data_IF_984361262035
#
_entry.id   IF_984361262035
#
_cell.length_a   1.000
_cell.length_b   1.000
_cell.length_c   1.000
_cell.angle_alpha   90.00
_cell.angle_beta   90.00
_cell.angle_gamma   90.00
#
_symmetry.space_group_name_H-M   'P 1'
#
loop_
_entity.id
_entity.type
_entity.pdbx_description
1 polymer ?
#
# COMPACT_ATOMS: atom_id res chain seq x y z
N UNK A 1 11.92 1.92 -3.54
CA UNK A 1 10.17 2.49 -3.22
C UNK A 1 9.89 2.88 -4.60
N UNK A 2 9.06 2.15 -5.21
CA UNK A 2 8.79 2.32 -6.45
C UNK A 2 7.07 2.43 -6.25
N UNK A 3 7.07 1.95 -5.13
CA UNK A 3 4.87 1.93 -4.90
C UNK A 3 4.79 3.26 -5.05
N UNK A 4 5.41 4.13 -4.05
CA UNK A 4 4.84 5.51 -3.61
C UNK A 4 5.18 6.49 -5.18
N UNK A 5 5.89 6.24 -5.89
CA UNK A 5 6.04 7.05 -7.06
C UNK A 5 4.77 6.80 -8.02
N UNK A 6 4.69 5.57 -8.44
CA UNK A 6 3.09 5.24 -9.35
C UNK A 6 1.42 5.56 -8.58
N UNK A 7 1.79 6.00 -7.42
CA UNK A 7 0.52 6.10 -6.67
C UNK A 7 0.67 7.84 -6.61
N UNK A 8 1.56 8.27 -6.55
CA UNK A 8 1.69 10.12 -6.75
C UNK A 8 0.79 10.52 -8.46
N UNK A 9 1.25 9.55 -9.06
CA UNK A 9 1.51 9.65 -11.02
C UNK A 9 -0.26 9.53 -11.02
N UNK A 10 -0.87 8.03 -10.27
CA UNK A 10 -2.24 7.89 -10.37
C UNK A 10 -3.41 9.24 -9.87
N UNK A 11 -2.92 9.22 -8.80
CA UNK A 11 -3.43 10.75 -7.74
C UNK A 11 -3.96 11.95 -9.17
N UNK A 12 -2.42 12.46 -9.46
CA UNK A 12 -1.98 12.93 -10.32
C UNK A 12 -3.42 13.27 -11.46
N UNK A 13 -2.98 11.95 -12.33
CA UNK A 13 -3.81 11.90 -13.08
C UNK A 13 -5.64 12.19 -13.08
N UNK A 14 -5.62 11.32 -12.00
CA UNK A 14 -7.60 11.46 -11.49
C UNK A 14 -7.66 12.91 -11.32
N UNK A 15 -6.71 13.78 -10.90
CA UNK A 15 -7.32 15.41 -10.41
C UNK A 15 -7.30 16.02 -11.58
N UNK A 16 -6.20 15.48 -12.58
CA UNK A 16 -6.24 16.00 -14.00
C UNK A 16 -7.67 16.11 -15.13
N UNK A 17 -7.86 14.54 -15.01
CA UNK A 17 -9.01 14.14 -15.26
C UNK A 17 -10.73 14.63 -14.73
N UNK A 18 -10.56 15.09 -13.38
CA UNK A 18 -11.71 15.73 -12.80
C UNK A 18 -11.41 17.33 -12.88
N UNK A 19 -10.82 17.89 -13.81
CA UNK A 19 -10.53 19.39 -14.66
C UNK A 19 -9.76 20.23 -13.31
N UNK A 20 -9.17 20.00 -12.17
CA UNK A 20 -7.99 20.27 -11.38
C UNK A 20 -7.27 20.90 -12.10
N UNK A 21 -7.02 22.12 -12.34
CA UNK A 21 -5.49 22.94 -12.81
C UNK A 21 -5.08 23.66 -11.88
N UNK A 22 -3.68 24.16 -12.07
CA UNK A 22 -3.33 25.40 -10.99
C UNK A 22 -2.67 25.25 -9.84
N UNK A 23 -3.33 26.18 -8.83
CA UNK A 23 -2.58 26.31 -8.22
C UNK A 23 -3.51 25.03 -7.05
N UNK A 24 -4.76 25.09 -7.42
CA UNK A 24 -5.60 24.08 -6.93
C UNK A 24 -5.57 22.64 -7.24
N UNK A 25 -5.08 22.58 -8.34
CA UNK A 25 -4.28 21.00 -8.54
C UNK A 25 -3.31 20.70 -7.55
N UNK A 26 -2.45 21.52 -6.91
CA UNK A 26 -1.57 21.38 -6.09
C UNK A 26 -2.16 21.26 -4.87
N UNK A 27 -2.69 21.94 -4.48
CA UNK A 27 -3.47 22.09 -2.68
C UNK A 27 -4.39 20.68 -2.85
N UNK A 28 -5.08 20.11 -4.36
CA UNK A 28 -6.01 19.17 -3.69
C UNK A 28 -4.97 17.79 -4.12
N UNK A 29 -4.05 17.39 -4.50
CA UNK A 29 -3.07 16.80 -4.64
C UNK A 29 -2.62 16.61 -3.08
N UNK A 30 -1.70 17.55 -2.67
CA UNK A 30 -1.88 17.39 -0.97
C UNK A 30 -2.42 16.57 -0.25
N UNK A 31 -3.66 17.59 -0.47
CA UNK A 31 -4.81 16.56 0.39
C UNK A 31 -4.76 15.44 0.65
N UNK A 32 -5.07 15.23 -1.46
CA UNK A 32 -5.59 13.23 -1.45
C UNK A 32 -4.22 12.57 -1.07
N UNK A 33 -3.13 13.06 -1.19
CA UNK A 33 -1.75 12.68 -1.04
C UNK A 33 -1.63 11.67 0.43
N UNK A 34 -1.65 13.38 1.34
CA UNK A 34 -2.05 13.49 2.74
C UNK A 34 -2.93 12.17 3.16
N UNK A 35 -4.53 12.18 2.87
CA UNK A 35 -4.89 10.80 3.02
C UNK A 35 -5.11 9.53 3.21
N UNK A 36 -4.06 9.34 1.72
CA UNK A 36 -3.77 8.25 1.58
C UNK A 36 -2.74 7.68 1.79
N UNK A 37 -1.87 8.28 2.12
CA UNK A 37 -0.51 8.16 2.98
C UNK A 37 -0.47 7.04 3.82
N UNK A 38 -1.44 7.33 5.05
CA UNK A 38 -1.43 6.29 5.75
C UNK A 38 -2.00 4.80 6.14
N UNK A 39 -2.79 4.56 4.71
CA UNK A 39 -3.25 3.63 4.03
C UNK A 39 -2.31 2.60 3.53
N UNK A 40 -1.15 3.60 2.47
CA UNK A 40 -0.10 3.16 1.59
C UNK A 40 0.80 2.80 2.75
N UNK A 41 1.09 3.22 3.68
CA UNK A 41 2.37 2.91 4.78
C UNK A 41 1.54 1.85 5.48
N UNK A 42 0.40 1.46 6.13
CA UNK A 42 -0.04 -0.02 6.38
C UNK A 42 -0.39 -1.18 5.35
N UNK A 43 -0.31 -0.50 4.40
CA UNK A 43 -0.38 -1.78 3.20
C UNK A 43 0.92 -2.32 2.94
N UNK A 44 2.17 -1.40 3.08
CA UNK A 44 3.08 -1.43 2.48
C UNK A 44 4.20 -2.55 4.05
N UNK A 45 3.11 -2.33 4.82
CA UNK A 45 3.73 -2.39 6.37
C UNK A 45 3.29 -3.87 6.41
N UNK A 46 2.48 -4.19 6.16
CA UNK A 46 1.34 -5.11 5.75
C UNK A 46 2.36 -6.88 5.03
N UNK A 47 2.59 -5.92 3.81
CA UNK A 47 3.17 -6.90 3.04
C UNK A 47 4.95 -7.23 3.36
N UNK A 48 5.57 -6.20 4.40
CA UNK A 48 6.30 -6.77 4.57
C UNK A 48 6.09 -7.50 6.31
N UNK A 49 5.51 -7.61 6.87
CA UNK A 49 5.53 -8.38 7.72
C UNK A 49 4.91 -10.01 6.79
N UNK A 50 4.20 -10.16 5.74
CA UNK A 50 3.87 -11.34 5.33
C UNK A 50 5.23 -11.87 4.32
N UNK A 51 6.17 -10.64 3.86
CA UNK A 51 7.40 -11.33 3.22
C UNK A 51 8.75 -11.15 4.41
N UNK A 52 8.03 -10.88 5.24
CA UNK A 52 9.09 -11.25 6.64
C UNK A 52 8.96 -12.55 7.44
N UNK A 53 7.73 -13.64 6.80
CA UNK A 53 7.52 -14.99 7.18
C UNK A 53 7.05 -14.84 8.81
N UNK A 54 6.28 -13.86 9.25
CA UNK A 54 5.49 -13.98 10.30
C UNK A 54 4.27 -14.42 10.40
N UNK A 55 3.58 -14.91 9.39
CA UNK A 55 2.70 -15.91 9.28
C UNK A 55 2.82 -17.25 10.29
N UNK A 56 1.60 -17.57 11.08
CA UNK A 56 1.71 -18.87 11.37
C UNK A 56 1.88 -19.42 10.55
N UNK A 57 3.16 -20.63 10.36
CA UNK A 57 3.61 -21.68 9.42
C UNK A 57 3.22 -23.00 10.39
N UNK A 58 2.31 -23.72 10.31
CA UNK A 58 2.09 -24.91 10.55
C UNK A 58 2.68 -25.97 9.87
N UNK A 59 4.02 -26.93 10.38
CA UNK A 59 4.78 -27.39 9.68
C UNK A 59 4.03 -28.93 9.28
N UNK A 60 4.20 -29.69 8.87
CA UNK A 60 3.93 -31.09 8.76
C UNK A 60 3.07 -31.57 9.83
N UNK A 61 4.43 -31.70 10.74
CA UNK A 61 4.48 -32.34 11.66
C UNK A 61 2.98 -32.36 12.63
N UNK A 62 2.70 -30.33 12.84
CA UNK A 62 1.65 -29.66 13.47
C UNK A 62 0.08 -30.05 12.26
N UNK A 63 0.50 -30.62 11.43
CA UNK A 63 -1.40 -30.85 10.71
C UNK A 63 -1.52 -32.43 10.79
N UNK A 64 -0.20 -33.43 10.94
CA UNK A 64 0.07 -34.82 10.50
C UNK A 64 0.38 -35.91 11.50
N UNK A 65 0.71 -35.08 12.31
CA UNK A 65 1.53 -35.59 13.71
C UNK A 65 2.84 -36.53 12.95
N UNK A 66 3.63 -36.94 13.98
CA UNK A 66 4.86 -37.49 13.30
C UNK A 66 4.44 -39.00 13.22
N UNK A 67 4.82 -39.35 12.09
CA UNK A 67 4.51 -40.83 11.52
C UNK A 67 5.20 -41.63 12.59
N UNK A 68 4.49 -42.35 13.27
CA UNK A 68 4.75 -43.91 13.90
C UNK A 68 6.01 -44.91 13.18
#
# INVERSE_FOLDING_TARGET
>A
MLVRREFAEQILADLIAEGYSGTKLLDEFKTRQAKIRPAIEALLEDAREVALGKGEYSTYDDVFGPED
#
